data_IF_025188394467
#
_entry.id   IF_025188394467
#
_cell.length_a   1.000
_cell.length_b   1.000
_cell.length_c   1.000
_cell.angle_alpha   90.00
_cell.angle_beta   90.00
_cell.angle_gamma   90.00
#
_symmetry.space_group_name_H-M   'P 1'
#
loop_
_entity.id
_entity.type
_entity.pdbx_description
1 polymer ?
#
# COMPACT_ATOMS: atom_id res chain seq x y z
N UNK A 1 9.72 -8.83 -18.01
CA UNK A 1 8.58 -9.52 -16.78
C UNK A 1 9.02 -10.45 -15.79
N UNK A 2 8.99 -10.14 -14.76
CA UNK A 2 9.26 -11.16 -13.42
C UNK A 2 8.15 -11.42 -12.16
N UNK A 3 7.66 -12.60 -12.46
CA UNK A 3 6.95 -13.09 -11.64
C UNK A 3 7.84 -13.42 -10.55
N UNK A 4 6.74 -13.59 -9.03
CA UNK A 4 7.10 -13.62 -7.53
C UNK A 4 5.80 -13.62 -6.99
N UNK A 5 6.40 -14.82 -5.83
CA UNK A 5 5.54 -15.23 -4.94
C UNK A 5 5.34 -14.75 -4.25
N UNK A 6 4.32 -14.14 -3.73
CA UNK A 6 3.78 -13.26 -2.34
C UNK A 6 3.92 -13.99 -1.19
N UNK A 7 4.37 -14.27 0.24
CA UNK A 7 4.11 -15.38 1.24
C UNK A 7 3.43 -14.35 2.48
N UNK A 8 3.35 -12.62 2.02
CA UNK A 8 3.03 -11.85 2.74
C UNK A 8 1.80 -11.54 3.24
N UNK A 9 0.73 -12.00 2.27
CA UNK A 9 -0.69 -11.77 2.35
C UNK A 9 -1.49 -12.66 2.92
N UNK A 10 -1.98 -12.58 3.79
CA UNK A 10 -2.95 -12.90 5.43
C UNK A 10 -4.48 -12.68 4.81
N UNK A 11 -5.21 -13.33 6.23
CA UNK A 11 -6.42 -13.10 5.86
C UNK A 11 -6.88 -11.77 5.53
N UNK A 12 -6.78 -10.91 6.37
CA UNK A 12 -7.48 -9.44 6.04
C UNK A 12 -6.50 -8.45 6.18
N UNK A 13 -4.65 -8.69 5.75
CA UNK A 13 -4.18 -7.56 5.67
C UNK A 13 -2.82 -8.12 5.62
N UNK A 14 -1.54 -7.45 4.89
CA UNK A 14 -0.19 -7.78 4.56
C UNK A 14 0.55 -7.98 5.83
N UNK A 15 1.37 -8.92 6.11
CA UNK A 15 2.68 -9.19 7.35
C UNK A 15 3.11 -10.38 6.82
N UNK A 16 4.67 -9.81 7.01
CA UNK A 16 5.86 -10.80 7.01
C UNK A 16 6.90 -10.29 7.87
N UNK A 17 8.03 -11.27 7.68
CA UNK A 17 9.29 -11.14 8.11
C UNK A 17 9.66 -10.26 7.39
N UNK A 18 10.91 -9.11 7.64
CA UNK A 18 11.46 -8.21 6.70
C UNK A 18 12.76 -9.31 5.96
N UNK A 19 12.96 -8.75 4.63
CA UNK A 19 13.87 -9.35 3.96
C UNK A 19 13.73 -11.05 3.58
N UNK A 20 12.34 -11.67 4.52
CA UNK A 20 12.03 -12.86 4.22
C UNK A 20 10.92 -13.10 3.74
N UNK A 21 9.78 -12.44 4.08
CA UNK A 21 8.55 -12.72 2.84
C UNK A 21 8.25 -11.27 2.13
N UNK A 22 8.56 -9.76 2.96
CA UNK A 22 8.25 -8.55 2.46
C UNK A 22 9.57 -7.69 2.70
N UNK A 23 9.37 -6.93 1.76
CA UNK A 23 10.78 -6.29 1.43
C UNK A 23 10.19 -4.71 0.68
N UNK A 24 10.96 -3.85 0.70
CA UNK A 24 10.92 -2.41 -0.35
C UNK A 24 9.87 -3.29 -1.50
N UNK A 25 10.69 -3.80 -2.40
CA UNK A 25 10.13 -4.08 -3.68
C UNK A 25 8.54 -4.76 -3.62
N UNK A 26 8.49 -5.45 -2.33
CA UNK A 26 7.21 -6.11 -2.01
C UNK A 26 5.95 -5.01 -1.62
N UNK A 27 6.33 -4.09 -0.77
CA UNK A 27 5.57 -3.11 -0.96
C UNK A 27 5.33 -1.77 -2.12
N UNK A 28 6.99 -1.72 -2.44
CA UNK A 28 6.47 -1.30 -4.33
C UNK A 28 5.04 -1.99 -5.07
N UNK A 29 5.48 -3.08 -5.67
CA UNK A 29 4.53 -4.25 -5.80
C UNK A 29 3.31 -4.37 -5.66
N UNK A 30 2.79 -4.27 -4.43
CA UNK A 30 1.34 -3.92 -3.47
C UNK A 30 0.89 -2.69 -3.59
N UNK A 31 1.49 -1.38 -3.20
CA UNK A 31 0.89 -0.37 -3.60
C UNK A 31 0.78 0.13 -4.98
N UNK A 32 1.60 -0.38 -6.14
CA UNK A 32 1.50 -0.26 -7.49
C UNK A 32 -0.56 -1.12 -7.86
N UNK A 33 -0.22 -2.00 -7.31
CA UNK A 33 -1.49 -3.15 -7.93
C UNK A 33 -2.87 -2.29 -7.12
N UNK A 34 -2.36 -2.08 -5.72
CA UNK A 34 -3.93 -1.29 -4.69
C UNK A 34 -4.22 -0.34 -6.36
N UNK A 35 -2.88 1.10 -6.53
CA UNK A 35 -3.20 2.09 -7.57
C UNK A 35 -3.86 1.70 -9.06
N UNK A 36 -3.59 0.85 -9.32
CA UNK A 36 -3.76 0.24 -10.39
C UNK A 36 -5.26 -0.19 -10.21
N UNK A 37 -5.20 -1.63 -9.46
CA UNK A 37 -6.98 -1.90 -9.17
C UNK A 37 -8.16 -0.90 -9.42
N UNK A 38 -8.21 -0.25 -8.76
CA UNK A 38 -8.56 0.71 -7.78
C UNK A 38 -8.93 2.29 -9.31
N UNK A 39 -7.71 2.10 -10.04
CA UNK A 39 -8.02 3.01 -11.18
C UNK A 39 -7.48 4.35 -10.18
N UNK A 40 -7.08 4.48 -9.15
CA UNK A 40 -7.05 5.68 -8.04
C UNK A 40 -6.76 6.95 -8.44
N UNK A 41 -7.50 8.10 -8.31
CA UNK A 41 -6.48 9.14 -8.56
C UNK A 41 -5.73 9.73 -7.42
N UNK A 42 -5.94 8.93 -6.24
CA UNK A 42 -4.82 9.55 -5.05
C UNK A 42 -5.05 8.48 -4.33
N UNK A 43 -4.23 8.22 -3.13
CA UNK A 43 -4.03 7.28 -2.44
C UNK A 43 -3.69 7.83 -1.20
N UNK A 44 -3.76 7.51 0.42
CA UNK A 44 -3.58 8.10 1.25
C UNK A 44 -2.09 7.04 2.07
N UNK A 45 -1.37 7.61 2.20
CA UNK A 45 0.22 6.57 2.73
C UNK A 45 0.50 7.01 4.49
N UNK A 46 0.38 6.34 5.04
CA UNK A 46 0.67 6.56 6.42
C UNK A 46 1.89 5.47 7.04
N UNK A 47 2.59 5.37 8.13
CA UNK A 47 3.44 4.65 8.50
C UNK A 47 3.41 4.53 9.95
N UNK A 48 3.89 3.62 10.97
CA UNK A 48 3.80 3.99 12.10
C UNK A 48 5.43 4.12 12.68
N UNK A 49 5.56 3.69 13.76
CA UNK A 49 6.44 4.53 14.42
C UNK A 49 7.95 3.30 14.42
N UNK A 50 7.97 2.09 13.62
CA UNK A 50 8.83 0.72 13.47
C UNK A 50 10.11 1.61 12.43
N UNK A 51 11.16 1.22 12.70
CA UNK A 51 12.50 1.69 11.91
C UNK A 51 12.64 1.26 10.68
N UNK A 52 11.54 0.61 10.12
CA UNK A 52 11.88 -0.12 8.56
C UNK A 52 10.55 0.70 7.99
N UNK A 53 9.26 1.05 8.44
CA UNK A 53 8.25 2.01 8.00
C UNK A 53 8.50 2.91 7.00
N UNK A 54 9.60 3.89 7.90
CA UNK A 54 9.51 5.01 6.54
C UNK A 54 9.74 4.67 5.02
N UNK A 55 11.01 3.21 5.32
CA UNK A 55 11.72 3.12 3.90
C UNK A 55 10.03 2.24 2.91
N UNK A 56 9.71 1.44 3.69
CA UNK A 56 8.46 1.30 2.93
C UNK A 56 7.30 2.05 2.63
N UNK A 57 7.21 3.10 3.26
CA UNK A 57 6.02 4.10 3.35
C UNK A 57 7.19 4.52 1.78
N UNK A 58 7.94 4.87 1.47
CA UNK A 58 8.80 5.57 0.22
C UNK A 58 8.29 4.81 -0.58
N UNK A 59 8.58 3.21 -0.34
CA UNK A 59 8.50 2.89 -1.69
C UNK A 59 6.93 2.58 -2.39
N UNK A 60 5.99 2.65 -0.71
CA UNK A 60 4.55 2.55 -1.21
C UNK A 60 3.96 3.80 -2.10
N UNK A 61 4.62 5.15 -1.94
CA UNK A 61 4.32 6.66 -2.37
C UNK A 61 4.90 6.04 -3.62
N UNK A 62 6.06 5.26 -4.03
CA UNK A 62 6.65 5.70 -5.27
C UNK A 62 5.99 4.28 -6.31
N UNK A 63 5.26 3.22 -5.85
CA UNK A 63 4.40 2.73 -6.74
C UNK A 63 3.38 3.47 -7.28
N UNK A 64 2.57 3.57 -5.93
CA UNK A 64 1.09 4.57 -6.34
C UNK A 64 1.58 5.50 -7.65
N UNK A 65 3.00 6.81 -7.51
CA UNK A 65 3.16 7.07 -8.50
C UNK A 65 2.90 6.38 -9.89
N UNK A 66 3.72 5.40 -9.80
CA UNK A 66 4.06 5.16 -10.65
C UNK A 66 3.11 4.46 -11.46
N UNK A 67 1.91 4.14 -11.11
CA UNK A 67 0.97 3.42 -11.79
C UNK A 67 -0.44 4.93 -12.08
N UNK A 68 0.52 6.07 -12.19
CA UNK A 68 -0.47 6.81 -12.47
C UNK A 68 -0.65 7.68 -11.33
N UNK A 69 -0.74 7.62 -9.94
CA UNK A 69 -1.82 8.25 -8.96
C UNK A 69 -1.25 9.29 -7.99
N UNK A 70 -1.61 9.76 -7.69
CA UNK A 70 -0.99 10.55 -6.71
C UNK A 70 -0.99 10.11 -5.13
N UNK A 71 0.02 10.06 -4.58
CA UNK A 71 -0.10 9.99 -2.84
C UNK A 71 0.17 10.64 -1.61
N UNK A 72 -0.94 10.70 -1.33
CA UNK A 72 -1.36 11.85 -0.26
C UNK A 72 -0.59 11.42 0.61
N UNK A 73 0.66 11.83 1.54
CA UNK A 73 1.43 10.80 2.72
C UNK A 73 0.92 12.07 3.73
N UNK A 74 0.91 11.50 4.84
CA UNK A 74 0.43 11.88 6.10
C UNK A 74 1.33 11.66 7.18
N UNK A 75 2.48 10.98 6.72
CA UNK A 75 3.55 10.88 7.97
C UNK A 75 3.30 9.20 9.09
N UNK A 76 3.81 9.98 10.04
CA UNK A 76 4.19 8.85 11.57
C UNK A 76 2.52 9.38 11.88
N UNK A 77 1.55 8.37 11.80
CA UNK A 77 0.59 8.02 11.64
C UNK A 77 -0.37 6.68 11.87
N UNK A 78 -1.46 7.02 13.19
CA UNK A 78 -1.99 5.33 13.14
C UNK A 78 -2.29 4.99 12.19
N UNK A 79 -3.36 4.09 11.81
CA UNK A 79 -4.35 3.04 11.41
C UNK A 79 -5.60 3.77 10.87
N UNK A 80 -5.83 4.59 12.42
CA UNK A 80 -7.55 5.22 12.29
C UNK A 80 -7.26 6.63 11.64
N UNK A 81 -5.62 7.43 11.95
CA UNK A 81 -5.64 8.72 11.21
C UNK A 81 -6.15 8.20 9.53
N UNK A 82 -5.12 6.95 9.24
CA UNK A 82 -5.19 6.71 7.58
C UNK A 82 -6.78 6.73 7.27
N UNK A 83 -7.90 6.19 7.93
CA UNK A 83 -8.93 5.91 7.59
C UNK A 83 -9.49 7.26 7.50
N UNK A 84 -8.95 7.93 8.24
CA UNK A 84 -10.21 9.56 8.94
C UNK A 84 -9.90 10.09 7.17
N UNK A 85 -8.33 10.37 7.16
CA UNK A 85 -7.75 10.81 5.71
C UNK A 85 -8.57 10.15 4.51
N UNK A 86 -8.60 9.05 4.55
CA UNK A 86 -9.19 7.97 2.93
C UNK A 86 -10.77 8.85 3.19
N UNK A 87 -11.35 9.29 3.73
CA UNK A 87 -12.51 9.68 3.70
C UNK A 87 -12.53 11.18 3.41
N UNK A 88 -11.30 12.13 4.63
CA UNK A 88 -11.43 13.45 4.23
C UNK A 88 -10.85 13.74 3.38
N UNK A 89 -10.02 13.50 2.31
CA UNK A 89 -8.83 13.96 1.10
C UNK A 89 -10.20 13.39 -0.01
N UNK A 90 -10.88 12.27 0.08
CA UNK A 90 -11.79 11.36 -0.72
C UNK A 90 -11.21 10.89 -1.57
N UNK A 91 -9.95 10.27 -1.27
CA UNK A 91 -9.07 9.29 -1.74
C UNK A 91 -9.56 8.13 -2.29
N UNK A 92 -8.90 7.02 -3.06
CA UNK A 92 -9.71 6.12 -3.34
C UNK A 92 -9.13 4.98 -2.66
N UNK A 93 -8.46 4.99 -2.18
CA UNK A 93 -7.65 3.60 -1.53
C UNK A 93 -6.51 4.40 0.01
N UNK A 94 -6.62 3.76 1.03
CA UNK A 94 -5.14 4.11 1.83
C UNK A 94 -4.83 2.81 2.42
N UNK A 95 -3.12 3.20 2.57
CA UNK A 95 -2.36 2.17 2.83
C UNK A 95 -1.89 2.60 4.70
N UNK A 96 -1.73 1.51 5.13
CA UNK A 96 -1.06 2.25 6.26
C UNK A 96 0.44 0.95 6.58
N UNK A 97 1.66 1.47 6.18
CA UNK A 97 2.33 0.15 6.77
C UNK A 97 2.67 0.56 7.96
N UNK A 98 2.19 -0.54 8.51
CA UNK A 98 2.48 -1.00 10.25
C UNK A 98 2.52 -3.04 9.87
N UNK A 99 3.14 -3.23 11.20
CA UNK A 99 2.25 -4.67 10.95
C UNK A 99 1.81 -4.66 13.20
N UNK A 100 1.64 -3.72 13.33
CA UNK A 100 0.50 -3.97 15.00
C UNK A 100 1.58 -4.46 15.66
N UNK A 101 1.48 -5.39 16.46
CA UNK A 101 1.98 -6.18 17.63
C UNK A 101 2.95 -7.10 17.31
N UNK A 102 3.31 -7.06 16.03
CA UNK A 102 4.15 -7.96 15.40
C UNK A 102 5.53 -7.55 15.97
N UNK A 103 6.51 -8.34 16.17
CA UNK A 103 7.56 -8.58 16.38
C UNK A 103 8.43 -7.79 15.87
N UNK A 104 10.02 -7.39 16.25
CA UNK A 104 10.15 -5.75 15.39
C UNK A 104 10.58 -6.27 14.23
N UNK A 105 10.97 -7.38 14.06
CA UNK A 105 11.71 -7.69 12.45
C UNK A 105 10.63 -7.83 11.51
N UNK A 106 9.27 -7.58 11.65
CA UNK A 106 8.12 -7.46 11.03
C UNK A 106 7.83 -6.13 10.31
N UNK A 107 7.11 -6.33 8.92
CA UNK A 107 6.53 -5.08 9.06
C UNK A 107 5.13 -5.94 8.16
N UNK A 108 4.45 -4.99 7.77
CA UNK A 108 3.32 -5.21 6.50
C UNK A 108 2.00 -3.72 6.31
N UNK A 109 0.94 -4.26 5.98
CA UNK A 109 0.00 -2.76 5.64
C UNK A 109 -0.63 -2.97 5.41
N UNK A 110 -1.89 -2.36 6.19
CA UNK A 110 -3.09 -2.55 6.07
C UNK A 110 -3.93 -1.15 5.22
N UNK A 111 -4.95 -1.73 4.40
CA UNK A 111 -5.47 -1.11 3.03
C UNK A 111 -6.68 -1.03 3.49
N UNK A 112 -7.26 -0.30 2.90
CA UNK A 112 -8.88 0.59 2.35
C UNK A 112 -8.81 1.30 1.13
N UNK A 113 -10.47 0.73 1.17
CA UNK A 113 -10.64 1.18 -0.43
C UNK A 113 -11.45 2.74 -0.02
N UNK A 114 -11.97 3.25 -0.85
CA UNK A 114 -12.71 4.49 -0.92
C UNK A 114 -14.05 4.76 0.40
N UNK A 115 -13.79 5.57 0.92
CA UNK A 115 -14.86 5.92 2.04
C UNK A 115 -14.46 4.78 3.39
N UNK A 116 -13.31 4.47 3.51
CA UNK A 116 -12.57 3.91 4.85
C UNK A 116 -13.40 2.32 4.87
N UNK A 117 -13.52 1.93 3.50
CA UNK A 117 -14.26 0.55 3.99
C UNK A 117 -13.02 -0.62 3.67
N UNK A 118 -13.20 -1.80 4.42
CA UNK A 118 -12.15 -3.00 3.86
C UNK A 118 -12.30 -3.46 2.44
N UNK A 119 -11.10 -4.08 2.04
CA UNK A 119 -10.82 -4.48 1.09
C UNK A 119 -11.89 -5.68 1.26
N UNK A 120 -12.39 -6.30 -0.01
CA UNK A 120 -12.67 -7.55 -0.47
C UNK A 120 -12.15 -8.37 -0.31
N UNK A 121 -11.98 -9.57 0.21
CA UNK A 121 -11.69 -10.45 0.48
C UNK A 121 -11.54 -11.44 -0.56
N UNK A 122 -12.57 -11.84 -1.75
CA UNK A 122 -12.48 -12.63 -2.32
C UNK A 122 -12.61 -12.22 -3.84
N UNK A 123 -12.49 -10.44 -4.05
CA UNK A 123 -12.23 -9.84 -5.19
C UNK A 123 -10.96 -9.10 -5.15
N UNK A 124 -10.78 -7.64 -4.07
CA UNK A 124 -10.00 -6.59 -4.17
C UNK A 124 -8.64 -7.07 -3.76
N UNK A 125 -8.54 -8.25 -2.47
CA UNK A 125 -7.59 -8.74 -2.11
C UNK A 125 -6.71 -9.86 -3.20
N UNK A 126 -7.57 -10.43 -3.84
CA UNK A 126 -6.75 -11.79 -4.33
C UNK A 126 -6.43 -10.94 -6.17
N UNK A 127 -7.36 -10.08 -6.53
CA UNK A 127 -6.62 -9.20 -7.58
C UNK A 127 -5.20 -8.70 -7.49
N UNK A 128 -5.24 -8.31 -6.52
CA UNK A 128 -4.27 -7.29 -5.99
C UNK A 128 -2.83 -8.03 -5.34
N UNK A 129 -3.62 -9.23 -4.84
CA UNK A 129 -2.41 -10.04 -4.53
C UNK A 129 -1.84 -10.80 -6.11
N UNK A 130 -2.57 -11.30 -7.31
CA UNK A 130 -1.97 -11.58 -8.16
C UNK A 130 -1.39 -10.46 -9.09
N UNK A 131 -1.84 -9.25 -9.42
CA UNK A 131 -1.04 -8.16 -9.85
C UNK A 131 0.04 -7.73 -9.10
N UNK A 132 0.16 -7.95 -8.14
CA UNK A 132 2.00 -7.45 -7.40
C UNK A 132 2.84 -8.65 -7.36
N UNK A 133 1.61 -9.81 -7.45
CA UNK A 133 2.69 -11.28 -7.96
C UNK A 133 3.40 -11.29 -9.69
N UNK A 134 2.61 -10.96 -10.43
CA UNK A 134 2.55 -11.23 -11.28
C UNK A 134 3.51 -9.52 -12.19
N UNK A 135 3.69 -8.84 -11.80
CA UNK A 135 4.50 -7.57 -12.38
C UNK A 135 3.95 -7.20 -13.60
N UNK A 136 2.68 -7.17 -13.91
CA UNK A 136 1.30 -6.92 -15.13
C UNK A 136 0.89 -5.64 -15.05
N UNK A 137 2.05 -4.88 -15.26
CA UNK A 137 1.42 -3.17 -14.64
C UNK A 137 0.61 -2.72 -16.62
N UNK A 138 -0.33 -1.65 -16.09
CA UNK A 138 -0.94 -1.06 -17.13
C UNK A 138 0.35 -0.11 -17.19
N UNK A 139 0.40 0.32 -18.60
CA UNK A 139 0.94 1.60 -18.45
C UNK A 139 0.08 3.05 -18.44
N UNK A 140 0.92 3.96 -17.30
CA UNK A 140 0.28 5.09 -16.85
C UNK A 140 0.57 6.16 -18.18
N UNK A 141 -0.14 6.99 -17.88
CA UNK A 141 0.38 8.40 -19.51
C UNK A 141 1.14 9.10 -18.51
N UNK A 142 1.27 9.37 -17.64
CA UNK A 142 2.22 10.52 -16.99
C UNK A 142 2.42 9.89 -15.04
N UNK A 143 3.63 9.95 -14.72
CA UNK A 143 3.69 9.86 -13.21
C UNK A 143 2.33 10.46 -12.11
N UNK A 144 2.64 9.79 -11.31
CA UNK A 144 1.28 10.77 -9.74
C UNK A 144 2.57 11.76 -9.27
N UNK A 145 2.15 12.39 -8.23
CA UNK A 145 3.24 13.28 -7.30
C UNK A 145 3.04 12.69 -6.08
N UNK A 146 3.91 12.89 -5.29
CA UNK A 146 4.03 12.93 -3.56
C UNK A 146 3.24 14.48 -3.26
N UNK A 147 2.50 14.14 -2.55
CA UNK A 147 1.80 15.23 -2.02
C UNK A 147 1.26 15.00 -0.67
N UNK A 148 2.33 16.39 0.54
CA UNK A 148 2.40 16.19 2.01
C UNK A 148 1.26 16.75 2.61
N UNK A 149 0.64 15.68 3.18
CA UNK A 149 -0.51 15.87 3.61
C UNK A 149 -0.58 16.28 5.30
N UNK A 150 0.68 15.82 6.00
CA UNK A 150 0.65 15.89 7.10
C UNK A 150 1.12 16.95 8.42
#
# INVERSE_FOLDING_TARGET
MTQKTLTCFKAYDIRGEINVNIDEDVAYRISRAVAQHFEAGSVVVGFDARETSPSFADAVALGICDAGSDALTIGLAGTEEMYWAVTEFGACAGIEVTASHNPINYNGMKIVKAGSRPLDDTNDFQVIKALAGSDDWSAAPRSGHVIDKS
#
